data_IF_054031644728
#
_entry.id   IF_054031644728
#
_cell.length_a   1.000
_cell.length_b   1.000
_cell.length_c   1.000
_cell.angle_alpha   90.00
_cell.angle_beta   90.00
_cell.angle_gamma   90.00
#
_symmetry.space_group_name_H-M   'P 1'
#
loop_
_entity.id
_entity.type
_entity.pdbx_description
1 polymer ?
#
# COMPACT_ATOMS: atom_id res chain seq x y z
N UNK A 1 44.76 26.02 -7.40
CA UNK A 1 44.12 24.61 -6.24
C UNK A 1 43.33 23.97 -6.95
N UNK A 2 43.21 22.85 -7.50
CA UNK A 2 42.14 21.72 -7.55
C UNK A 2 40.87 22.77 -6.71
N UNK A 3 40.39 23.68 -6.97
CA UNK A 3 38.86 24.02 -6.43
C UNK A 3 37.63 22.45 -6.95
N UNK A 4 37.58 21.57 -5.40
CA UNK A 4 37.45 20.62 -5.67
C UNK A 4 35.40 21.45 -5.93
N UNK A 5 35.11 21.73 -6.90
CA UNK A 5 33.59 22.10 -7.06
C UNK A 5 33.29 20.62 -6.58
N UNK A 6 32.64 21.36 -5.41
CA UNK A 6 31.16 20.46 -5.10
C UNK A 6 30.60 21.21 -5.75
N UNK A 7 30.15 20.16 -6.75
CA UNK A 7 29.28 20.24 -7.56
C UNK A 7 27.65 19.91 -7.18
N UNK A 8 27.02 20.62 -6.34
CA UNK A 8 25.97 21.11 -5.83
C UNK A 8 25.07 20.89 -7.27
N UNK A 9 24.86 19.65 -7.64
CA UNK A 9 23.92 19.73 -8.99
C UNK A 9 22.51 20.45 -8.53
N UNK A 10 22.52 21.63 -9.17
CA UNK A 10 21.11 22.53 -9.37
C UNK A 10 20.14 20.98 -9.04
N UNK A 11 19.17 21.11 -7.79
CA UNK A 11 18.71 20.07 -7.66
C UNK A 11 18.92 19.28 -6.55
N UNK A 12 20.05 19.31 -5.63
CA UNK A 12 20.85 18.29 -4.48
C UNK A 12 20.19 18.91 -3.73
N UNK A 13 19.24 20.02 -3.74
CA UNK A 13 18.34 20.81 -2.51
C UNK A 13 17.83 18.84 -1.82
N UNK A 14 18.30 19.36 -0.48
CA UNK A 14 17.68 18.20 0.76
C UNK A 14 16.64 17.43 0.11
N UNK A 15 16.46 15.91 -0.20
CA UNK A 15 15.45 15.33 -0.67
C UNK A 15 13.77 15.47 0.33
N UNK A 16 13.56 15.67 0.36
CA UNK A 16 12.25 15.73 1.11
C UNK A 16 11.54 14.59 1.49
N UNK A 17 11.16 14.36 2.37
CA UNK A 17 10.45 12.47 2.37
C UNK A 17 9.10 12.97 1.39
N UNK A 18 8.60 12.42 0.74
CA UNK A 18 7.00 12.47 -0.20
C UNK A 18 7.53 13.22 -1.07
N UNK A 19 8.82 13.90 -1.88
CA UNK A 19 9.14 14.66 -3.33
C UNK A 19 9.58 13.70 -3.82
N UNK A 20 8.72 12.88 -4.51
CA UNK A 20 9.19 11.55 -5.44
C UNK A 20 9.54 11.83 -6.72
N UNK A 21 9.28 13.32 -7.63
CA UNK A 21 9.59 13.92 -8.68
C UNK A 21 10.80 14.38 -8.73
N UNK A 22 11.12 14.79 -7.57
CA UNK A 22 12.26 15.99 -7.20
C UNK A 22 12.15 17.10 -7.63
N UNK A 23 10.60 18.00 -7.64
CA UNK A 23 11.07 19.56 -8.39
C UNK A 23 10.99 20.31 -7.08
N UNK A 24 10.76 19.61 -5.57
CA UNK A 24 11.24 20.33 -4.60
C UNK A 24 10.08 21.06 -3.74
N UNK A 25 9.29 20.42 -4.42
CA UNK A 25 7.68 20.29 -3.61
C UNK A 25 7.03 18.76 -3.19
N UNK A 26 6.02 19.00 -2.48
CA UNK A 26 5.27 18.04 -2.51
C UNK A 26 3.69 18.09 -2.71
N UNK A 27 3.65 17.66 -3.79
CA UNK A 27 1.87 18.17 -4.04
C UNK A 27 1.47 16.88 -4.74
N UNK A 28 0.19 16.66 -5.32
CA UNK A 28 -0.78 15.90 -6.24
C UNK A 28 0.66 15.08 -7.11
N UNK A 29 1.38 15.67 -8.05
CA UNK A 29 2.45 15.23 -8.90
C UNK A 29 3.06 14.00 -7.80
N UNK A 30 3.71 14.17 -6.74
CA UNK A 30 4.11 13.06 -6.09
C UNK A 30 3.10 12.31 -5.53
N UNK A 31 1.76 12.10 -4.90
CA UNK A 31 0.79 11.04 -5.34
C UNK A 31 0.67 10.47 -6.37
N UNK A 32 0.69 10.88 -7.56
CA UNK A 32 0.25 10.01 -8.96
C UNK A 32 1.49 9.26 -9.24
N UNK A 33 2.73 10.07 -9.07
CA UNK A 33 3.61 9.08 -8.98
C UNK A 33 3.73 7.87 -8.33
N UNK A 34 3.21 7.86 -6.96
CA UNK A 34 3.13 6.80 -6.26
C UNK A 34 1.71 5.85 -6.80
N UNK A 35 0.57 6.32 -7.43
CA UNK A 35 -0.16 5.34 -8.29
C UNK A 35 0.50 4.38 -9.11
N UNK A 36 1.91 4.88 -9.57
CA UNK A 36 2.48 3.54 -10.21
C UNK A 36 3.37 3.20 -9.75
N UNK A 37 4.00 3.36 -8.36
CA UNK A 37 5.07 2.72 -7.96
C UNK A 37 4.74 2.09 -7.17
N UNK A 38 3.17 2.12 -6.14
CA UNK A 38 2.64 0.86 -5.44
C UNK A 38 3.05 -0.20 -5.85
N UNK A 39 3.46 -0.91 -4.64
CA UNK A 39 3.83 -2.38 -4.80
C UNK A 39 5.22 -2.98 -5.76
N UNK A 40 6.05 -1.22 -6.13
CA UNK A 40 7.45 -2.66 -6.73
C UNK A 40 8.52 -2.55 -5.34
N UNK A 41 8.82 -3.30 -5.40
CA UNK A 41 10.21 -3.84 -3.98
C UNK A 41 11.59 -4.06 -4.87
N UNK A 42 12.49 -3.67 -3.63
CA UNK A 42 13.82 -3.97 -3.84
C UNK A 42 13.90 -5.42 -4.23
N UNK A 43 15.02 -5.39 -5.62
CA UNK A 43 15.46 -6.42 -6.43
C UNK A 43 14.29 -6.48 -8.27
N UNK A 44 13.59 -5.74 -7.84
CA UNK A 44 12.45 -5.11 -9.27
C UNK A 44 13.37 -4.33 -10.14
N UNK A 45 13.57 -4.56 -11.21
CA UNK A 45 14.17 -3.59 -12.37
C UNK A 45 13.75 -1.94 -11.99
N UNK A 46 12.39 -1.72 -11.65
CA UNK A 46 11.97 -0.27 -11.84
C UNK A 46 11.81 0.27 -10.57
N UNK A 47 12.60 -0.62 -9.77
CA UNK A 47 12.88 -0.01 -8.40
C UNK A 47 14.15 0.43 -8.18
N UNK A 48 14.30 1.79 -8.96
CA UNK A 48 15.86 2.26 -9.37
C UNK A 48 15.73 3.74 -9.20
N UNK A 49 16.67 4.69 -8.59
CA UNK A 49 16.67 5.82 -8.60
C UNK A 49 15.20 6.44 -7.96
N UNK A 50 14.82 7.65 -8.67
CA UNK A 50 14.03 8.04 -7.57
C UNK A 50 12.87 7.29 -7.19
N UNK A 51 12.63 5.80 -7.84
CA UNK A 51 11.31 5.17 -7.21
C UNK A 51 11.88 4.57 -5.67
N UNK A 52 12.92 3.83 -5.77
CA UNK A 52 13.68 3.24 -4.36
C UNK A 52 13.87 4.62 -3.38
N UNK A 53 13.68 5.92 -3.46
CA UNK A 53 13.97 7.33 -2.65
C UNK A 53 12.55 7.59 -2.26
N UNK A 54 11.31 7.04 -3.21
CA UNK A 54 9.91 6.80 -2.44
C UNK A 54 9.70 5.65 -1.85
N UNK A 55 10.77 4.98 -1.06
CA UNK A 55 10.42 3.88 0.10
C UNK A 55 11.16 4.84 1.02
N UNK A 56 9.96 5.36 1.49
CA UNK A 56 10.87 6.43 2.59
C UNK A 56 11.21 5.87 3.82
N UNK A 57 10.79 4.82 4.42
CA UNK A 57 11.39 4.09 5.50
C UNK A 57 12.33 2.82 5.30
N UNK A 58 12.79 2.96 4.07
CA UNK A 58 13.91 2.38 3.64
C UNK A 58 13.39 0.29 3.80
N UNK A 59 12.25 0.04 3.74
CA UNK A 59 11.48 -1.35 4.26
C UNK A 59 11.70 -2.18 2.83
N UNK A 60 12.28 -1.49 1.77
CA UNK A 60 12.26 -2.38 0.07
C UNK A 60 10.59 -2.42 -0.02
N UNK A 61 9.72 -1.84 -0.14
CA UNK A 61 8.52 -1.99 -0.91
C UNK A 61 7.83 -0.68 -0.60
N UNK A 62 7.14 0.06 -1.89
CA UNK A 62 6.59 1.03 -1.67
C UNK A 62 4.94 0.60 -1.48
N UNK A 63 4.33 1.27 -0.04
CA UNK A 63 3.99 0.78 0.69
C UNK A 63 2.55 1.88 1.32
N UNK A 64 1.97 1.64 2.04
CA UNK A 64 0.94 2.70 2.52
C UNK A 64 1.66 3.44 3.77
N UNK A 65 2.83 3.50 4.08
CA UNK A 65 3.29 3.94 4.39
C UNK A 65 4.04 5.49 3.98
N UNK A 66 4.86 4.64 2.86
CA UNK A 66 5.20 5.94 2.01
C UNK A 66 4.02 6.91 1.08
N UNK A 67 2.96 6.31 1.07
CA UNK A 67 1.86 6.90 0.08
C UNK A 67 1.53 7.84 1.63
N UNK A 68 1.44 6.98 2.51
CA UNK A 68 0.88 8.21 3.80
C UNK A 68 1.53 9.42 3.92
N UNK A 69 2.64 9.37 4.08
CA UNK A 69 3.96 10.84 4.17
C UNK A 69 3.24 11.68 3.24
N UNK A 70 3.16 11.34 1.70
CA UNK A 70 2.68 12.37 0.78
C UNK A 70 1.02 12.75 1.14
N UNK A 71 0.54 11.85 1.42
CA UNK A 71 -1.29 12.45 1.22
C UNK A 71 -1.40 12.89 2.02
N UNK A 72 -0.70 13.02 3.89
CA UNK A 72 -0.90 13.93 5.11
C UNK A 72 -0.62 15.29 4.20
N UNK A 73 0.37 15.32 3.27
CA UNK A 73 0.55 16.87 3.08
C UNK A 73 -0.06 17.50 1.99
N UNK A 74 -1.16 16.87 1.75
CA UNK A 74 -1.79 17.20 0.30
C UNK A 74 -3.07 18.49 0.73
N UNK A 75 -3.26 18.18 1.55
CA UNK A 75 -4.86 19.00 2.30
C UNK A 75 -4.09 19.85 3.29
N UNK A 76 -4.24 21.07 3.03
CA UNK A 76 -3.97 21.69 4.62
C UNK A 76 -5.01 21.71 5.71
N UNK A 77 -4.85 21.86 6.85
CA UNK A 77 -5.52 21.36 7.72
C UNK A 77 -5.71 20.32 8.28
N UNK A 78 -4.90 19.51 8.42
CA UNK A 78 -4.44 18.41 9.16
C UNK A 78 -4.72 18.41 10.65
N UNK A 79 -5.66 18.30 11.44
CA UNK A 79 -6.15 18.73 12.97
C UNK A 79 -4.99 18.21 13.42
N UNK A 80 -4.40 19.11 14.38
CA UNK A 80 -3.54 18.90 15.35
C UNK A 80 -4.00 17.96 16.48
N UNK A 81 -5.17 17.80 16.61
CA UNK A 81 -5.59 17.34 17.70
C UNK A 81 -5.03 15.71 17.39
N UNK A 82 -4.99 15.84 18.54
CA UNK A 82 -3.71 13.86 18.77
C UNK A 82 -4.90 12.50 18.85
N UNK A 83 -4.58 11.91 17.86
CA UNK A 83 -5.92 10.81 17.83
C UNK A 83 -4.93 9.19 18.53
N UNK A 84 -5.47 8.44 18.71
CA UNK A 84 -5.24 6.73 19.87
C UNK A 84 -3.91 6.95 18.55
N UNK A 85 -3.38 6.01 19.01
CA UNK A 85 -2.33 5.24 18.01
C UNK A 85 -3.06 4.00 16.98
N UNK A 86 -2.90 3.87 15.76
CA UNK A 86 -3.56 2.81 15.33
C UNK A 86 -3.32 1.47 15.62
N UNK A 87 -4.40 0.91 16.03
CA UNK A 87 -4.69 -0.71 16.92
C UNK A 87 -5.86 -1.39 15.97
N UNK A 88 -5.65 -2.68 16.07
CA UNK A 88 -6.78 -3.68 15.31
C UNK A 88 -6.16 -4.92 14.60
N UNK A 89 -6.62 -5.81 13.90
CA UNK A 89 -6.51 -6.99 13.16
C UNK A 89 -6.72 -7.13 12.21
N UNK A 90 -6.15 -7.50 10.76
CA UNK A 90 -6.57 -7.78 9.57
C UNK A 90 -6.73 -9.14 9.51
N UNK A 91 -7.79 -9.95 8.93
CA UNK A 91 -7.88 -11.23 8.37
C UNK A 91 -8.18 -11.29 7.17
N UNK A 92 -8.14 -12.32 6.55
CA UNK A 92 -8.92 -13.14 5.01
C UNK A 92 -9.77 -14.55 5.63
N UNK A 93 -11.21 -14.25 5.07
CA UNK A 93 -11.93 -15.09 5.11
C UNK A 93 -12.10 -15.18 3.59
N UNK A 94 -12.01 -16.74 3.53
CA UNK A 94 -12.83 -16.94 2.00
C UNK A 94 -14.05 -17.84 1.99
N UNK A 95 -15.20 -17.34 0.90
CA UNK A 95 -16.45 -17.94 0.89
C UNK A 95 -16.55 -19.45 0.99
N UNK A 96 -15.15 -20.04 0.30
CA UNK A 96 -15.34 -21.60 0.68
C UNK A 96 -14.33 -22.07 0.85
N UNK A 97 -14.41 -23.52 1.21
CA UNK A 97 -13.12 -23.84 1.21
C UNK A 97 -12.44 -24.58 0.49
N UNK A 98 -12.89 -25.33 -0.30
CA UNK A 98 -12.67 -25.82 -2.32
C UNK A 98 -13.52 -25.12 -2.92
N UNK A 99 -12.71 -25.40 -4.48
CA UNK A 99 -13.32 -24.46 -5.38
C UNK A 99 -13.04 -25.45 -6.40
N UNK A 100 -14.26 -25.29 -7.46
CA UNK A 100 -13.43 -26.05 -8.93
C UNK A 100 -13.08 -25.06 -10.00
N UNK A 101 -12.43 -25.62 -11.23
CA UNK A 101 -12.12 -25.20 -12.08
C UNK A 101 -12.48 -23.96 -12.44
N UNK A 102 -12.79 -22.98 -12.96
CA UNK A 102 -13.39 -21.49 -13.13
C UNK A 102 -14.54 -21.14 -12.28
N UNK A 103 -14.74 -21.49 -11.15
CA UNK A 103 -15.21 -20.69 -10.15
C UNK A 103 -14.34 -19.61 -9.47
N UNK A 104 -15.10 -18.25 -8.91
CA UNK A 104 -14.58 -17.42 -8.37
C UNK A 104 -14.30 -17.48 -6.98
N UNK A 105 -13.17 -17.26 -6.26
CA UNK A 105 -13.00 -16.95 -5.19
C UNK A 105 -13.29 -15.51 -4.35
N UNK A 106 -14.19 -15.57 -3.06
CA UNK A 106 -14.24 -14.21 -2.88
C UNK A 106 -13.62 -13.80 -1.64
N UNK A 107 -12.14 -13.59 -1.44
CA UNK A 107 -11.62 -13.85 0.07
C UNK A 107 -12.22 -12.01 0.44
N UNK A 108 -12.55 -12.13 1.55
CA UNK A 108 -13.23 -10.67 2.80
C UNK A 108 -11.92 -10.97 3.12
N UNK A 109 -11.56 -9.16 3.78
CA UNK A 109 -10.80 -8.79 3.82
C UNK A 109 -11.51 -8.28 5.49
N UNK A 110 -11.28 -8.70 6.63
CA UNK A 110 -11.78 -8.20 7.77
C UNK A 110 -10.97 -7.68 8.67
N UNK A 111 -11.42 -6.39 9.26
CA UNK A 111 -11.14 -5.55 10.29
C UNK A 111 -11.80 -5.92 11.11
N UNK A 112 -11.01 -5.99 12.62
CA UNK A 112 -11.41 -6.53 14.07
C UNK A 112 -10.62 -5.31 14.99
N UNK A 113 -11.30 -4.64 15.70
CA UNK A 113 -10.90 -3.97 16.76
C UNK A 113 -9.74 -2.54 16.66
N UNK A 114 -10.33 -2.07 15.22
CA UNK A 114 -9.60 -0.97 14.54
C UNK A 114 -10.06 0.49 15.05
N UNK A 115 -8.66 0.92 15.64
CA UNK A 115 -8.49 2.32 15.71
C UNK A 115 -7.63 3.13 15.00
N UNK A 116 -7.97 4.25 14.65
CA UNK A 116 -7.43 5.03 13.69
C UNK A 116 -6.90 4.70 12.75
N UNK A 117 -7.21 3.90 12.04
CA UNK A 117 -6.75 3.23 10.91
C UNK A 117 -6.73 4.26 10.13
N UNK A 118 -5.82 4.96 9.23
CA UNK A 118 -5.83 5.86 7.94
C UNK A 118 -5.27 5.53 6.62
N UNK A 119 -4.26 4.56 6.83
CA UNK A 119 -3.95 3.69 5.72
C UNK A 119 -3.68 2.04 5.67
N UNK A 120 -3.89 1.97 4.87
CA UNK A 120 -3.85 0.06 5.14
C UNK A 120 -3.10 -0.18 3.50
N UNK A 121 -1.86 -1.21 3.72
CA UNK A 121 -1.67 -1.97 2.63
C UNK A 121 -0.80 -3.05 3.13
N UNK A 122 -0.85 -4.53 1.98
CA UNK A 122 -0.54 -5.50 2.36
C UNK A 122 0.08 -6.25 0.95
N UNK A 123 0.64 -7.78 1.08
CA UNK A 123 0.83 -8.10 0.50
C UNK A 123 0.30 -9.47 0.22
N UNK A 124 -0.30 -9.81 -1.02
CA UNK A 124 -1.03 -10.98 -1.20
C UNK A 124 -0.42 -12.16 -2.12
N UNK A 125 0.58 -13.01 -1.85
CA UNK A 125 1.28 -13.30 -3.03
C UNK A 125 0.22 -14.49 -3.53
N UNK A 126 0.63 -15.10 -4.78
CA UNK A 126 -0.54 -15.91 -5.33
C UNK A 126 0.34 -16.57 -6.76
N UNK A 127 0.44 -17.60 -7.11
CA UNK A 127 0.52 -18.58 -8.46
C UNK A 127 -0.35 -18.02 -9.18
N UNK A 128 0.10 -17.93 -10.53
CA UNK A 128 -0.23 -16.90 -12.05
C UNK A 128 -1.12 -18.17 -12.69
N UNK A 129 -0.20 -19.37 -12.55
CA UNK A 129 -0.72 -20.40 -13.14
C UNK A 129 -1.97 -21.67 -12.16
N UNK A 130 -2.33 -20.78 -10.78
CA UNK A 130 -3.61 -21.22 -10.47
C UNK A 130 -4.82 -20.35 -10.39
N UNK A 131 -4.55 -19.27 -10.18
CA UNK A 131 -5.88 -18.35 -10.25
C UNK A 131 -4.95 -16.76 -11.07
N UNK A 132 -6.01 -16.07 -11.19
CA UNK A 132 -5.97 -15.12 -11.62
C UNK A 132 -6.88 -13.94 -11.20
N UNK A 133 -6.45 -12.95 -11.04
CA UNK A 133 -7.05 -12.15 -9.89
C UNK A 133 -8.22 -11.27 -11.07
N UNK A 134 -9.16 -11.10 -10.65
CA UNK A 134 -10.26 -9.90 -10.65
C UNK A 134 -10.16 -9.16 -10.76
N UNK A 135 -10.40 -8.65 -9.59
CA UNK A 135 -10.80 -7.30 -8.93
C UNK A 135 -11.08 -6.62 -7.32
N UNK A 136 -11.01 -5.43 -6.98
CA UNK A 136 -11.12 -5.60 -5.51
C UNK A 136 -12.92 -5.04 -5.34
N UNK A 137 -13.88 -5.36 -4.84
CA UNK A 137 -14.78 -4.61 -4.44
C UNK A 137 -14.65 -3.94 -2.77
N UNK A 138 -14.38 -2.57 -3.00
CA UNK A 138 -14.85 -1.91 -1.76
C UNK A 138 -16.15 -2.12 -0.54
N UNK A 139 -16.09 -2.36 0.37
CA UNK A 139 -17.51 -2.25 1.54
C UNK A 139 -16.98 -0.70 2.64
N UNK A 140 -16.58 -1.50 3.43
CA UNK A 140 -16.41 -0.37 4.51
C UNK A 140 -14.74 -0.16 4.59
N UNK A 141 -14.55 0.75 3.65
CA UNK A 141 -13.45 1.38 4.02
C UNK A 141 -13.08 3.52 3.98
N UNK A 142 -14.71 3.87 4.69
CA UNK A 142 -14.18 5.20 4.50
C UNK A 142 -14.19 5.87 3.68
N UNK A 143 -13.52 6.87 3.73
CA UNK A 143 -13.52 7.51 2.18
C UNK A 143 -11.70 7.35 1.68
N UNK A 144 -11.07 6.33 1.96
CA UNK A 144 -9.70 6.08 1.73
C UNK A 144 -9.27 5.51 -0.16
N UNK A 145 -8.54 6.27 -1.11
CA UNK A 145 -8.23 5.94 -2.03
C UNK A 145 -7.99 4.80 -2.00
N UNK A 146 -8.53 3.48 -3.24
CA UNK A 146 -7.78 2.85 -3.16
C UNK A 146 -6.62 2.89 -4.75
N UNK A 147 -5.72 2.31 -4.27
CA UNK A 147 -4.22 2.21 -5.20
C UNK A 147 -4.18 0.57 -5.27
N UNK A 148 -4.80 -0.25 -5.14
CA UNK A 148 -4.40 -1.83 -5.50
C UNK A 148 -3.60 -1.67 -6.62
N UNK A 149 -2.60 -2.33 -7.00
CA UNK A 149 -1.52 -3.05 -7.72
C UNK A 149 -1.56 -3.99 -7.58
N UNK A 150 -1.63 -5.28 -8.58
CA UNK A 150 -1.36 -6.33 -9.07
C UNK A 150 0.19 -6.57 -9.56
N UNK A 151 1.23 -7.49 -9.02
CA UNK A 151 2.30 -7.26 -9.58
C UNK A 151 3.23 -8.73 -9.81
N UNK A 152 3.33 -8.48 -11.02
CA UNK A 152 4.28 -9.05 -11.90
C UNK A 152 5.73 -8.29 -11.79
N UNK A 153 6.86 -9.45 -10.48
CA UNK A 153 8.04 -8.88 -10.07
C UNK A 153 9.16 -9.31 -10.58
N UNK A 154 10.35 -9.14 -10.88
CA UNK A 154 11.72 -9.57 -12.11
C UNK A 154 11.77 -10.63 -11.48
N UNK A 155 11.77 -11.15 -10.35
CA UNK A 155 12.08 -12.72 -9.97
C UNK A 155 10.78 -13.19 -10.62
N UNK A 156 9.56 -12.97 -11.10
CA UNK A 156 8.77 -14.04 -11.90
C UNK A 156 7.48 -14.14 -10.84
N UNK A 157 7.66 -13.84 -9.31
CA UNK A 157 6.75 -13.86 -8.31
C UNK A 157 5.53 -13.00 -8.92
N UNK A 158 4.47 -13.12 -8.23
CA UNK A 158 2.93 -12.70 -8.68
C UNK A 158 2.51 -12.24 -7.54
N UNK A 159 2.27 -11.16 -6.94
CA UNK A 159 2.13 -10.93 -5.56
C UNK A 159 0.78 -9.41 -6.25
N UNK A 160 -0.36 -9.84 -5.34
CA UNK A 160 -1.34 -8.72 -5.36
C UNK A 160 -1.15 -7.88 -3.80
N UNK A 161 -1.29 -6.24 -4.21
CA UNK A 161 -1.04 -5.37 -3.23
C UNK A 161 -2.01 -4.75 -3.37
N UNK A 162 -3.14 -5.41 -2.14
CA UNK A 162 -4.19 -4.01 -1.58
C UNK A 162 -3.58 -3.32 -0.73
N UNK A 163 -4.04 -1.50 -1.57
CA UNK A 163 -3.79 -0.44 -0.83
C UNK A 163 -4.35 0.54 -0.73
N UNK A 164 -4.53 1.24 0.40
CA UNK A 164 -5.79 2.02 1.08
C UNK A 164 -5.23 3.13 1.46
N UNK A 165 -5.34 4.01 1.26
CA UNK A 165 -5.05 5.51 1.66
C UNK A 165 -5.94 7.05 2.05
N UNK A 166 -6.27 7.54 3.09
CA UNK A 166 -6.83 8.54 3.07
C UNK A 166 -6.02 9.61 2.53
N UNK A 167 -6.61 11.00 1.66
CA UNK A 167 -6.04 11.75 1.20
C UNK A 167 -6.42 12.77 2.15
N UNK A 168 -5.56 13.26 2.75
CA UNK A 168 -5.64 14.97 3.62
C UNK A 168 -6.64 14.67 4.90
N UNK A 169 -7.29 15.15 5.44
CA UNK A 169 -8.24 15.22 6.32
C UNK A 169 -9.82 14.28 6.11
N UNK A 170 -9.56 12.73 6.16
CA UNK A 170 -10.74 12.34 6.62
C UNK A 170 -10.75 11.45 7.52
N UNK A 171 -12.00 10.75 7.99
CA UNK A 171 -12.08 10.12 8.62
C UNK A 171 -11.85 8.76 8.84
N UNK A 172 -10.91 8.25 10.04
CA UNK A 172 -10.53 7.36 10.03
C UNK A 172 -11.43 6.09 10.38
N UNK A 173 -10.54 4.82 10.12
CA UNK A 173 -11.83 3.35 10.25
C UNK A 173 -11.38 2.79 11.22
N UNK A 174 -12.42 2.62 11.65
CA UNK A 174 -12.75 2.50 13.25
C UNK A 174 -13.48 1.09 13.35
N UNK A 175 -13.65 0.10 14.34
CA UNK A 175 -14.40 -0.94 14.71
C UNK A 175 -14.06 -2.53 14.23
N UNK A 176 -15.11 -3.11 14.42
CA UNK A 176 -15.39 -4.60 13.47
C UNK A 176 -15.80 -4.75 12.10
N UNK A 177 -15.19 -4.61 10.89
CA UNK A 177 -15.72 -4.68 9.59
C UNK A 177 -15.17 -5.27 8.46
N UNK A 178 -16.19 -5.44 7.66
CA UNK A 178 -15.87 -6.46 6.25
C UNK A 178 -15.26 -5.06 5.58
N UNK A 179 -14.16 -4.77 5.29
CA UNK A 179 -13.45 -3.61 4.82
C UNK A 179 -13.77 -3.98 2.93
N UNK A 180 -12.96 -5.23 2.41
CA UNK A 180 -13.11 -5.02 1.04
C UNK A 180 -13.03 -6.58 0.59
N UNK A 181 -13.67 -6.76 -0.51
CA UNK A 181 -13.33 -8.10 -1.01
C UNK A 181 -12.19 -8.56 -2.07
N UNK A 182 -11.68 -9.14 -2.03
CA UNK A 182 -10.86 -9.86 -2.89
C UNK A 182 -11.70 -10.95 -4.41
N UNK A 183 -11.23 -10.59 -5.83
CA UNK A 183 -11.77 -11.29 -6.20
C UNK A 183 -11.06 -12.31 -7.10
N UNK A 184 -10.73 -13.68 -7.18
CA UNK A 184 -9.89 -14.56 -7.82
C UNK A 184 -10.93 -15.67 -9.03
N UNK A 185 -10.39 -15.84 -9.46
CA UNK A 185 -10.80 -17.23 -10.46
C UNK A 185 -10.06 -18.38 -10.24
N UNK A 186 -10.53 -19.48 -9.79
CA UNK A 186 -10.03 -20.65 -10.03
C UNK A 186 -9.49 -21.48 -11.10
N UNK A 187 -8.16 -20.84 -11.32
CA UNK A 187 -8.05 -21.69 -13.02
C UNK A 187 -7.80 -23.08 -12.78
N UNK A 188 -7.72 -24.18 -11.73
CA UNK A 188 -8.02 -25.73 -11.55
C UNK A 188 -8.57 -25.71 -10.58
N UNK A 189 -8.72 -26.84 -10.34
CA UNK A 189 -9.44 -27.34 -8.67
C UNK A 189 -8.56 -26.97 -7.45
N UNK A 190 -8.77 -26.22 -6.58
CA UNK A 190 -8.18 -25.74 -5.42
C UNK A 190 -8.97 -26.54 -4.27
N UNK A 191 -7.73 -25.59 -2.52
CA UNK A 191 -8.07 -25.50 -1.45
C UNK A 191 -7.03 -24.58 -1.62
N UNK A 192 -7.69 -23.07 -1.38
CA UNK A 192 -6.31 -22.08 -1.50
C UNK A 192 -6.07 -21.65 -0.04
N UNK A 193 -5.04 -21.43 0.20
CA UNK A 193 -4.55 -21.09 1.68
C UNK A 193 -3.52 -19.81 1.48
N UNK A 194 -4.16 -18.81 0.78
CA UNK A 194 -4.07 -17.24 0.57
C UNK A 194 -3.04 -16.94 1.80
N UNK A 195 -1.95 -16.17 2.43
CA UNK A 195 -1.72 -15.42 3.23
C UNK A 195 -1.27 -14.08 2.87
N UNK A 196 -1.55 -13.09 3.90
CA UNK A 196 -1.88 -11.64 4.09
C UNK A 196 0.12 -11.80 4.90
N UNK A 197 0.93 -11.11 4.02
CA UNK A 197 2.19 -10.49 4.70
C UNK A 197 2.33 -9.04 3.87
N UNK A 198 3.11 -8.89 4.98
CA UNK A 198 3.76 -7.04 4.84
C UNK A 198 2.76 -6.52 5.24
N UNK A 199 2.10 -6.91 6.21
CA UNK A 199 0.82 -5.76 6.88
C UNK A 199 1.56 -4.26 7.12
N UNK A 200 0.84 -3.45 6.73
CA UNK A 200 1.32 -2.12 7.40
C UNK A 200 0.15 -0.74 7.24
N UNK A 201 -0.25 -0.78 8.47
CA UNK A 201 -1.88 -0.45 9.20
C UNK A 201 -0.81 1.29 9.64
N UNK A 202 -1.77 2.53 9.41
CA UNK A 202 -0.75 3.65 9.62
C UNK A 202 -2.40 4.63 9.99
N UNK A 203 -1.41 5.35 11.11
CA UNK A 203 -2.81 6.24 11.86
C UNK A 203 -2.50 7.55 10.66
N UNK A 204 -3.22 8.95 11.21
CA UNK A 204 -2.85 9.99 10.20
C UNK A 204 -1.89 10.74 10.94
N UNK A 205 -0.71 10.33 12.29
CA UNK A 205 0.24 11.22 12.26
C UNK A 205 1.74 9.72 11.99
N UNK A 206 1.30 9.19 11.01
CA UNK A 206 2.15 8.37 10.69
C UNK A 206 2.86 7.33 11.50
N UNK A 207 1.95 7.48 12.81
CA UNK A 207 2.27 5.53 13.67
C UNK A 207 1.60 4.48 12.98
N UNK A 208 2.54 3.18 13.04
CA UNK A 208 2.80 2.26 12.50
C UNK A 208 1.99 1.21 13.14
N UNK A 209 1.28 0.14 12.61
CA UNK A 209 1.10 -1.11 13.37
C UNK A 209 1.69 -1.87 12.25
N UNK A 210 2.63 -3.03 12.07
CA UNK A 210 2.75 -3.93 11.02
C UNK A 210 2.90 -5.74 11.90
N UNK A 211 2.86 -6.20 10.75
CA UNK A 211 2.67 -7.91 10.82
C UNK A 211 3.62 -8.68 9.73
N UNK A 212 4.87 -9.23 10.13
CA UNK A 212 4.95 -9.88 9.03
C UNK A 212 4.99 -11.19 8.75
#
# INVERSE_FOLDING_TARGET
>A
GAEMYVFKVPGSKMEKAGDINHDGRIDENDFTSYLNYCGLRRGDKDFEGYVSKGDINGNGLIDAYDISVVATQLKSGVSSKKVPAVEGSISLAADKKTYKAGETITLTVKGKGLVSLNALSFALPYSATEYEFIGVDVKDMGKMENLTKDRLHSDGSKVLYPTFVNIGEQPAVEGALDLFTIRLKAKKACKPAFQLNQLMMVDKFLGVKTRK
#
